data_IF_756192648935
#
_entry.id   IF_756192648935
#
_cell.length_a   1.000
_cell.length_b   1.000
_cell.length_c   1.000
_cell.angle_alpha   90.00
_cell.angle_beta   90.00
_cell.angle_gamma   90.00
#
_symmetry.space_group_name_H-M   'P 1'
#
loop_
_entity.id
_entity.type
_entity.pdbx_description
1 polymer ?
#
# COMPACT_ATOMS: atom_id res chain seq x y z
N UNK A 1 -4.89 -6.33 -11.53
CA UNK A 1 -3.30 -6.35 -11.09
C UNK A 1 -2.87 -4.57 -11.82
N UNK A 2 -2.39 -3.67 -10.51
CA UNK A 2 -1.86 -2.52 -10.40
C UNK A 2 -0.40 -2.51 -10.33
N UNK A 3 0.76 -1.89 -11.35
CA UNK A 3 1.98 -1.35 -11.03
C UNK A 3 2.38 -0.21 -10.63
N UNK A 4 2.57 0.50 -9.34
CA UNK A 4 3.05 1.52 -9.28
C UNK A 4 4.54 1.54 -8.59
N UNK A 5 4.90 2.81 -8.96
CA UNK A 5 6.26 3.29 -8.49
C UNK A 5 6.39 4.63 -7.30
N UNK A 6 5.09 4.88 -7.50
CA UNK A 6 5.17 6.09 -6.43
C UNK A 6 3.38 6.00 -5.56
N UNK A 7 3.36 6.42 -4.31
CA UNK A 7 2.06 6.85 -3.90
C UNK A 7 1.26 8.27 -4.63
N UNK A 8 0.11 7.77 -4.89
CA UNK A 8 -1.32 8.78 -4.50
C UNK A 8 -1.24 10.11 -3.72
N UNK A 9 -0.65 11.13 -4.40
CA UNK A 9 0.17 11.87 -3.25
C UNK A 9 -1.30 13.06 -3.72
N UNK A 10 -1.86 12.68 -5.02
CA UNK A 10 -3.23 14.17 -5.15
C UNK A 10 -4.29 12.79 -5.07
N UNK A 11 -5.74 13.58 -5.33
CA UNK A 11 -6.76 12.84 -5.48
C UNK A 11 -7.58 12.07 -4.35
N UNK A 12 -8.82 11.61 -4.95
CA UNK A 12 -9.54 10.94 -3.99
C UNK A 12 -8.30 9.53 -3.37
N UNK A 13 -8.67 9.26 -2.21
CA UNK A 13 -7.95 8.43 -1.49
C UNK A 13 -6.21 8.54 -1.57
N UNK A 14 -6.51 10.03 -1.37
CA UNK A 14 -4.53 10.12 -0.99
C UNK A 14 -3.87 9.62 0.25
N UNK A 15 -2.43 9.22 -0.17
CA UNK A 15 -1.80 8.74 0.85
C UNK A 15 -0.56 9.45 1.25
N UNK A 16 -0.63 9.92 2.18
CA UNK A 16 0.69 10.35 3.36
C UNK A 16 1.68 10.14 4.12
N UNK A 17 2.90 10.13 4.24
CA UNK A 17 4.09 9.74 4.88
C UNK A 17 2.99 9.91 6.50
N UNK A 18 3.07 9.08 7.57
CA UNK A 18 2.64 8.69 8.76
C UNK A 18 3.33 8.61 10.02
N UNK A 19 4.67 8.19 9.38
CA UNK A 19 5.80 8.43 10.68
C UNK A 19 5.89 9.05 11.51
N UNK A 20 5.65 8.64 12.95
CA UNK A 20 5.73 9.44 14.38
C UNK A 20 6.52 8.63 15.20
N UNK A 21 7.69 9.34 15.23
CA UNK A 21 8.61 8.19 16.58
C UNK A 21 8.10 8.53 17.55
N UNK A 22 7.33 9.34 18.21
CA UNK A 22 6.72 9.78 19.51
C UNK A 22 5.51 8.41 19.84
N UNK A 23 4.97 7.64 18.55
CA UNK A 23 4.23 7.00 19.20
C UNK A 23 4.42 5.16 19.02
N UNK A 24 6.51 4.99 18.92
CA UNK A 24 6.80 3.45 18.76
C UNK A 24 6.50 3.31 20.44
N UNK A 25 6.31 2.08 20.10
CA UNK A 25 6.29 1.13 21.16
C UNK A 25 4.78 2.04 22.21
N UNK A 26 4.20 2.50 21.85
CA UNK A 26 2.96 2.86 22.75
C UNK A 26 1.75 2.00 21.72
N UNK A 27 0.53 1.99 22.82
CA UNK A 27 -0.81 2.09 22.15
C UNK A 27 -1.26 2.32 21.04
N UNK A 28 -0.67 3.87 20.84
CA UNK A 28 -1.38 4.40 19.21
C UNK A 28 -0.53 3.89 18.33
N UNK A 29 0.32 3.42 18.86
CA UNK A 29 1.61 2.28 17.44
C UNK A 29 0.34 2.24 16.32
N UNK A 30 -0.62 1.39 16.91
CA UNK A 30 -1.08 0.30 15.86
C UNK A 30 -2.77 1.26 15.46
N UNK A 31 -2.98 2.10 16.41
CA UNK A 31 -4.62 3.08 15.79
C UNK A 31 -4.16 4.12 14.97
N UNK A 32 -2.76 4.63 14.68
CA UNK A 32 -2.43 5.93 14.72
C UNK A 32 -1.60 5.58 13.02
N UNK A 33 -0.50 4.56 13.08
CA UNK A 33 0.34 3.83 11.87
C UNK A 33 -0.01 2.78 11.63
N UNK A 34 -0.69 2.04 12.21
CA UNK A 34 -0.82 0.56 11.36
C UNK A 34 -2.17 0.42 10.88
N UNK A 35 -2.69 1.14 11.19
CA UNK A 35 -4.38 1.24 10.49
C UNK A 35 -4.55 2.15 9.22
N UNK A 36 -5.96 1.88 8.35
CA UNK A 36 -6.07 2.79 7.32
C UNK A 36 -5.82 3.97 8.00
N UNK A 37 -5.48 4.93 7.42
CA UNK A 37 -5.96 6.14 7.75
C UNK A 37 -6.76 7.49 7.06
N UNK A 38 -8.09 6.42 6.30
CA UNK A 38 -9.59 6.66 5.68
C UNK A 38 -9.85 5.16 4.84
N UNK A 39 -11.35 5.59 4.86
CA UNK A 39 -12.41 4.23 4.74
C UNK A 39 -12.11 4.24 3.54
N UNK A 40 -11.97 4.68 2.77
CA UNK A 40 -11.53 5.34 0.79
C UNK A 40 -11.41 3.68 0.15
N UNK A 41 -10.38 3.24 0.92
CA UNK A 41 -9.59 1.94 0.21
C UNK A 41 -10.45 0.71 0.53
N UNK A 42 -11.22 0.54 1.41
CA UNK A 42 -11.82 -0.39 1.56
C UNK A 42 -13.66 0.02 1.07
N UNK A 43 -13.78 0.89 1.10
CA UNK A 43 -15.57 1.51 0.29
C UNK A 43 -15.24 0.88 -1.02
N UNK A 44 -13.89 1.33 -1.85
CA UNK A 44 -13.67 0.66 -3.03
C UNK A 44 -13.43 -0.46 -3.37
N UNK A 45 -12.70 -1.18 -2.53
CA UNK A 45 -12.90 -3.07 -2.03
C UNK A 45 -14.36 -3.68 -2.24
N UNK A 46 -15.16 -2.84 -1.77
CA UNK A 46 -16.85 -3.08 -1.82
C UNK A 46 -17.10 -3.21 -2.85
N UNK A 47 -16.92 -2.51 -3.56
CA UNK A 47 -17.49 -2.15 -5.09
C UNK A 47 -16.68 -2.91 -6.21
N UNK A 48 -15.64 -3.35 -6.43
CA UNK A 48 -14.78 -4.33 -6.60
C UNK A 48 -15.71 -5.76 -6.34
N UNK A 49 -15.54 -5.93 -5.20
CA UNK A 49 -15.96 -7.22 -5.01
C UNK A 49 -17.67 -7.11 -5.35
N UNK A 50 -18.20 -6.32 -5.52
CA UNK A 50 -19.75 -6.68 -6.10
C UNK A 50 -19.45 -6.78 -7.58
N UNK A 51 -18.71 -6.59 -8.35
CA UNK A 51 -18.08 -6.17 -9.90
C UNK A 51 -17.37 -7.90 -10.28
N UNK A 52 -17.10 -8.80 -8.83
CA UNK A 52 -16.16 -9.79 -8.95
C UNK A 52 -15.00 -8.98 -9.70
N UNK A 53 -14.19 -7.87 -9.17
CA UNK A 53 -13.28 -7.39 -9.30
C UNK A 53 -12.22 -7.80 -8.39
N UNK A 54 -10.69 -8.59 -8.33
CA UNK A 54 -9.80 -8.69 -7.80
C UNK A 54 -8.58 -7.75 -8.33
N UNK A 55 -8.17 -7.23 -7.01
CA UNK A 55 -7.05 -6.45 -7.44
C UNK A 55 -5.43 -6.71 -6.78
N UNK A 56 -5.06 -7.43 -7.61
CA UNK A 56 -3.41 -7.37 -6.67
C UNK A 56 -2.62 -5.74 -6.78
N UNK A 57 -1.77 -5.72 -6.35
CA UNK A 57 -0.92 -4.43 -5.51
C UNK A 57 0.69 -4.82 -5.97
N UNK A 58 1.46 -4.43 -7.00
CA UNK A 58 2.67 -4.70 -6.89
C UNK A 58 3.28 -3.59 -7.12
N UNK A 59 4.00 -2.64 -5.75
CA UNK A 59 4.36 -1.62 -5.30
C UNK A 59 6.13 -1.69 -5.39
N UNK A 60 6.75 -0.73 -6.52
CA UNK A 60 7.75 -0.83 -6.86
C UNK A 60 8.68 0.50 -6.18
N UNK A 61 8.74 0.81 -4.68
CA UNK A 61 9.75 2.08 -4.71
C UNK A 61 10.72 2.40 -4.72
N UNK A 62 11.18 3.27 -5.61
CA UNK A 62 12.69 3.58 -5.81
C UNK A 62 13.10 4.77 -4.77
N UNK A 63 12.17 5.36 -4.00
CA UNK A 63 12.78 5.99 -2.71
C UNK A 63 13.41 5.58 -1.37
N UNK A 64 14.99 5.49 -0.80
CA UNK A 64 15.23 5.35 0.32
C UNK A 64 14.62 6.08 1.10
N UNK A 65 14.62 5.58 2.51
CA UNK A 65 13.90 5.69 3.73
C UNK A 65 12.99 7.12 4.09
N UNK A 66 12.04 7.08 2.90
CA UNK A 66 10.83 7.41 3.33
C UNK A 66 9.57 6.36 3.29
N UNK A 67 9.21 6.31 4.83
CA UNK A 67 7.92 5.42 5.08
C UNK A 67 6.92 5.91 3.87
N UNK A 68 5.99 4.82 3.48
CA UNK A 68 4.98 4.84 3.02
C UNK A 68 3.97 4.22 3.61
N UNK A 69 2.74 4.82 3.59
CA UNK A 69 1.49 4.50 4.16
C UNK A 69 0.84 3.51 3.16
N UNK A 70 1.52 2.34 3.37
CA UNK A 70 0.85 1.01 2.42
C UNK A 70 -0.20 0.11 3.52
N UNK A 71 -0.23 0.59 4.56
CA UNK A 71 -1.37 0.08 5.53
C UNK A 71 -2.63 0.86 5.04
N UNK A 72 -2.73 2.29 4.21
CA UNK A 72 -4.20 2.68 3.85
C UNK A 72 -4.15 1.81 2.36
N UNK A 73 -3.42 1.63 1.72
CA UNK A 73 -3.98 0.80 0.47
C UNK A 73 -3.90 -0.65 0.96
N UNK A 74 -3.75 -1.49 1.64
CA UNK A 74 -3.70 -2.69 1.98
C UNK A 74 -5.35 -3.21 1.68
N UNK A 75 -6.20 -2.31 2.15
CA UNK A 75 -7.52 -2.95 2.19
C UNK A 75 -8.17 -3.18 0.58
N UNK A 76 -7.59 -2.47 -0.38
CA UNK A 76 -8.22 -3.05 -1.45
C UNK A 76 -7.86 -4.55 -1.99
N UNK A 77 -5.99 -5.12 -2.06
CA UNK A 77 -6.20 -6.07 -2.10
C UNK A 77 -6.60 -7.04 -1.39
N UNK A 78 -6.74 -7.14 -0.22
CA UNK A 78 -7.15 -7.94 1.23
C UNK A 78 -8.18 -8.20 0.97
N UNK A 79 -9.37 -6.82 0.63
CA UNK A 79 -10.87 -7.67 0.45
C UNK A 79 -11.22 -8.47 -0.29
N UNK A 80 -10.59 -7.80 -1.76
CA UNK A 80 -10.75 -8.39 -2.90
C UNK A 80 -10.23 -10.07 -2.90
N UNK A 81 -9.65 -10.24 -2.46
CA UNK A 81 -8.96 -11.60 -2.44
C UNK A 81 -7.08 -11.66 -3.24
N UNK A 82 -7.04 -10.46 -3.48
CA UNK A 82 -5.59 -10.09 -4.34
C UNK A 82 -4.80 -9.78 -3.34
N UNK A 83 -3.20 -9.89 -3.38
CA UNK A 83 -2.56 -9.55 -3.05
C UNK A 83 -1.27 -8.42 -2.88
N UNK A 84 -0.61 -8.61 -2.51
CA UNK A 84 0.08 -7.12 -2.10
C UNK A 84 1.67 -7.53 -1.81
N UNK A 85 2.36 -6.76 -2.87
CA UNK A 85 4.11 -7.41 -3.51
C UNK A 85 4.59 -5.67 -2.99
N UNK A 86 5.15 -6.11 -1.98
CA UNK A 86 6.37 -4.84 -1.95
C UNK A 86 7.64 -4.80 -1.71
N UNK A 87 8.21 -4.34 -3.46
CA UNK A 87 9.35 -4.29 -3.31
C UNK A 87 10.25 -2.89 -2.65
N UNK A 88 10.51 -2.97 -1.74
CA UNK A 88 11.47 -1.57 -1.22
C UNK A 88 12.49 -1.35 -1.82
N UNK A 89 13.17 -0.15 -1.78
CA UNK A 89 13.96 0.51 -2.51
C UNK A 89 14.45 -0.62 -3.71
N UNK A 90 13.68 -0.25 -4.87
CA UNK A 90 13.85 -1.02 -5.66
C UNK A 90 14.74 -0.75 -6.82
N UNK A 91 15.34 -1.76 -7.25
CA UNK A 91 16.65 -1.54 -8.21
C UNK A 91 16.01 -2.95 -8.85
N UNK A 92 16.08 -2.22 -10.63
CA UNK A 92 15.83 -2.85 -11.66
C UNK A 92 16.95 -3.77 -11.74
N UNK A 93 18.18 -3.64 -11.73
CA UNK A 93 19.28 -4.26 -11.59
C UNK A 93 19.23 -5.52 -10.61
N UNK A 94 18.97 -5.76 -9.56
CA UNK A 94 19.23 -6.08 -8.20
C UNK A 94 17.75 -7.21 -8.32
N UNK A 95 16.27 -6.63 -8.37
CA UNK A 95 14.95 -7.32 -8.26
C UNK A 95 14.17 -7.15 -9.35
N UNK A 96 14.94 -6.45 -10.84
CA UNK A 96 14.15 -6.78 -11.69
C UNK A 96 13.32 -8.20 -11.61
N UNK A 97 14.10 -9.22 -11.71
CA UNK A 97 14.23 -10.42 -12.23
C UNK A 97 12.90 -10.93 -11.28
N UNK A 98 13.16 -10.58 -10.36
CA UNK A 98 12.33 -11.36 -8.81
C UNK A 98 10.63 -10.48 -8.78
N UNK A 99 10.48 -9.36 -9.67
CA UNK A 99 9.73 -8.89 -9.72
C UNK A 99 8.57 -9.43 -11.08
N UNK A 100 9.75 -10.07 -12.04
CA UNK A 100 8.82 -10.10 -13.50
C UNK A 100 8.48 -12.12 -13.36
N UNK A 101 8.57 -12.80 -11.76
CA UNK A 101 8.25 -13.76 -11.84
C UNK A 101 6.85 -13.75 -10.80
N UNK A 102 6.57 -12.90 -9.84
CA UNK A 102 5.79 -12.53 -9.56
C UNK A 102 4.50 -12.03 -9.99
#
# INVERSE_FOLDING_TARGET
MLFANSLGAQGVGKVQTRVNATYYNTDEEVTKMLTPEHKFYRELALECVSKCIVVDLFLAFTVKHISLDVATMQPIAGITGGDLYLHADFNVQAHGEKLYYQ
#
